data_IF_429286118258
#
_entry.id   IF_429286118258
#
_cell.length_a   1.000
_cell.length_b   1.000
_cell.length_c   1.000
_cell.angle_alpha   90.00
_cell.angle_beta   90.00
_cell.angle_gamma   90.00
#
_symmetry.space_group_name_H-M   'P 1'
#
loop_
_entity.id
_entity.type
_entity.pdbx_description
1 polymer ?
#
# COMPACT_ATOMS: atom_id res chain seq x y z
N UNK A 1 40.11 -45.46 -0.92
CA UNK A 1 39.43 -45.20 -1.93
C UNK A 1 37.85 -44.98 -1.04
N UNK A 2 37.53 -45.18 0.73
CA UNK A 2 36.85 -44.94 1.32
C UNK A 2 36.23 -42.96 1.73
N UNK A 3 37.52 -42.98 2.01
CA UNK A 3 37.46 -41.22 2.56
C UNK A 3 37.23 -40.10 1.16
N UNK A 4 37.15 -40.54 -0.24
CA UNK A 4 36.31 -39.57 -1.15
C UNK A 4 35.10 -39.77 -1.30
N UNK A 5 34.65 -40.43 -1.06
CA UNK A 5 33.72 -40.85 -0.89
C UNK A 5 32.60 -40.52 0.23
N UNK A 6 32.70 -39.97 1.49
CA UNK A 6 32.23 -39.16 2.48
C UNK A 6 32.45 -37.96 2.01
N UNK A 7 33.64 -37.29 1.40
CA UNK A 7 33.66 -36.07 0.79
C UNK A 7 32.90 -35.54 -0.05
N UNK A 8 32.29 -36.14 -0.20
CA UNK A 8 31.36 -36.29 -2.02
C UNK A 8 29.85 -35.99 -1.79
N UNK A 9 29.68 -37.20 -0.30
CA UNK A 9 28.31 -37.05 0.12
C UNK A 9 27.96 -35.92 1.21
N UNK A 10 29.40 -35.54 1.88
CA UNK A 10 28.99 -34.24 2.93
C UNK A 10 29.32 -32.80 1.93
N UNK A 11 30.05 -32.94 0.53
CA UNK A 11 29.12 -32.01 -0.73
C UNK A 11 27.49 -31.92 -1.06
N UNK A 12 27.47 -33.27 -1.09
CA UNK A 12 26.36 -32.90 -1.66
C UNK A 12 24.97 -32.55 -1.19
N UNK A 13 25.28 -33.28 0.67
CA UNK A 13 24.45 -33.01 1.23
C UNK A 13 24.29 -31.43 1.45
N UNK A 14 25.38 -30.79 2.03
CA UNK A 14 25.64 -29.46 1.95
C UNK A 14 25.09 -28.85 0.92
N UNK A 15 25.04 -29.46 -0.35
CA UNK A 15 24.00 -28.14 -1.60
C UNK A 15 22.37 -28.59 -1.31
N UNK A 16 22.18 -29.63 -1.12
CA UNK A 16 20.73 -30.07 -0.61
C UNK A 16 20.29 -29.37 0.99
N UNK A 17 20.71 -29.10 1.83
CA UNK A 17 20.13 -28.20 2.74
C UNK A 17 20.35 -26.84 2.48
N UNK A 18 21.21 -25.93 1.62
CA UNK A 18 21.09 -24.85 1.29
C UNK A 18 19.87 -24.38 0.21
N UNK A 19 19.32 -25.59 -0.68
CA UNK A 19 18.71 -25.30 -1.62
C UNK A 19 17.28 -25.47 -0.69
N UNK A 20 16.98 -25.68 0.33
CA UNK A 20 16.22 -26.23 1.12
C UNK A 20 15.76 -25.09 2.50
N UNK A 21 16.93 -24.93 2.59
CA UNK A 21 16.62 -23.27 3.24
C UNK A 21 16.42 -22.43 2.72
N UNK A 22 17.36 -21.51 1.69
CA UNK A 22 16.63 -20.95 0.62
C UNK A 22 15.34 -21.49 0.04
N UNK A 23 14.69 -22.27 -0.03
CA UNK A 23 13.08 -22.74 -0.37
C UNK A 23 12.27 -22.00 0.94
N UNK A 24 12.66 -22.82 1.88
CA UNK A 24 12.21 -21.81 3.46
C UNK A 24 12.03 -20.65 3.17
N UNK A 25 13.46 -19.80 3.41
CA UNK A 25 13.62 -18.56 3.56
C UNK A 25 12.83 -17.78 2.56
N UNK A 26 12.77 -18.76 1.10
CA UNK A 26 12.19 -17.71 0.32
C UNK A 26 10.34 -17.96 0.27
N UNK A 27 9.76 -18.85 0.71
CA UNK A 27 8.54 -19.28 0.90
C UNK A 27 8.27 -18.40 2.34
N UNK A 28 8.92 -18.06 3.17
CA UNK A 28 8.79 -17.54 4.05
C UNK A 28 8.98 -15.86 3.46
N UNK A 29 9.91 -15.50 3.33
CA UNK A 29 9.67 -14.16 2.76
C UNK A 29 8.50 -13.67 1.61
N UNK A 30 8.51 -14.84 0.84
CA UNK A 30 6.92 -14.70 -0.42
C UNK A 30 5.72 -14.44 -0.02
N UNK A 31 5.96 -15.09 1.60
CA UNK A 31 4.42 -15.44 2.75
C UNK A 31 4.67 -14.01 3.19
N UNK A 32 5.37 -13.04 3.80
CA UNK A 32 5.81 -12.24 4.59
C UNK A 32 4.81 -11.23 3.35
N UNK A 33 5.74 -10.73 2.12
CA UNK A 33 5.20 -9.85 1.32
C UNK A 33 4.00 -10.15 0.56
N UNK A 34 3.04 -11.25 0.54
CA UNK A 34 1.98 -11.58 0.71
C UNK A 34 1.27 -11.22 1.76
N UNK A 35 1.54 -11.45 2.50
CA UNK A 35 0.62 -10.53 4.03
C UNK A 35 0.66 -9.26 3.95
N UNK A 36 1.59 -8.61 3.52
CA UNK A 36 1.57 -7.16 3.32
C UNK A 36 0.68 -6.75 2.27
N UNK A 37 0.76 -7.10 1.10
CA UNK A 37 0.19 -7.19 -0.15
C UNK A 37 -1.39 -7.03 0.52
N UNK A 38 -2.05 -8.40 0.81
CA UNK A 38 -3.11 -8.30 1.52
C UNK A 38 -3.78 -7.88 2.26
N UNK A 39 -3.12 -6.97 3.42
CA UNK A 39 -3.36 -6.15 4.25
C UNK A 39 -3.83 -4.47 3.78
N UNK A 40 -2.74 -4.32 2.89
CA UNK A 40 -2.69 -3.44 2.32
C UNK A 40 -4.38 -2.97 1.13
N UNK A 41 -4.48 -4.44 0.92
CA UNK A 41 -5.72 -4.51 -0.43
C UNK A 41 -7.12 -4.58 0.74
N UNK A 42 -7.44 -4.96 1.89
CA UNK A 42 -8.20 -5.01 2.49
C UNK A 42 -8.37 -3.59 3.11
N UNK A 43 -7.19 -2.79 3.54
CA UNK A 43 -7.37 -1.40 3.73
C UNK A 43 -7.95 -0.35 3.01
N UNK A 44 -7.85 -1.11 1.41
CA UNK A 44 -8.24 -0.29 -0.15
C UNK A 44 -9.77 -0.45 -0.09
N UNK A 45 -10.16 -1.48 0.03
CA UNK A 45 -11.40 -2.18 -0.52
C UNK A 45 -12.29 -1.85 0.59
N UNK A 46 -11.88 -1.92 2.09
CA UNK A 46 -13.17 -1.43 3.19
C UNK A 46 -13.35 0.12 3.04
N UNK A 47 -11.51 0.73 2.75
CA UNK A 47 -12.04 2.36 2.83
C UNK A 47 -12.91 2.74 1.48
N UNK A 48 -12.88 2.44 0.49
CA UNK A 48 -13.81 2.51 -0.40
C UNK A 48 -15.16 2.53 -0.17
N UNK A 49 -15.67 0.90 0.28
CA UNK A 49 -16.57 1.01 0.75
C UNK A 49 -17.34 1.81 2.47
N UNK A 50 -16.25 1.78 2.71
CA UNK A 50 -16.44 3.34 3.68
C UNK A 50 -16.50 4.88 3.30
N UNK A 51 -16.32 4.84 1.71
CA UNK A 51 -16.47 6.07 1.13
C UNK A 51 -15.06 6.84 1.96
N UNK A 52 -14.24 6.52 2.48
CA UNK A 52 -13.01 7.21 3.06
C UNK A 52 -12.20 8.21 1.78
N UNK A 53 -11.86 9.33 2.41
CA UNK A 53 -11.05 9.95 1.08
C UNK A 53 -9.77 9.61 0.91
N UNK A 54 -9.32 9.63 -0.84
CA UNK A 54 -8.05 8.42 -1.36
C UNK A 54 -6.63 8.78 -0.23
N UNK A 55 -6.81 9.85 0.52
CA UNK A 55 -5.76 10.43 1.69
C UNK A 55 -5.51 9.64 2.59
N UNK A 56 -6.59 9.22 3.28
CA UNK A 56 -7.25 8.46 4.26
C UNK A 56 -6.76 6.73 4.16
N UNK A 57 -7.09 6.50 3.33
CA UNK A 57 -6.85 5.12 2.68
C UNK A 57 -5.17 5.16 2.55
N UNK A 58 -4.92 5.91 1.69
CA UNK A 58 -3.24 5.53 1.53
C UNK A 58 -2.33 6.55 2.50
N UNK A 59 -2.94 6.43 3.32
CA UNK A 59 -2.12 7.14 5.04
C UNK A 59 -2.49 5.66 5.86
N UNK A 60 -3.35 4.96 5.62
CA UNK A 60 -3.44 3.95 6.49
C UNK A 60 -2.59 2.69 6.10
N UNK A 61 -2.27 2.78 4.44
CA UNK A 61 -1.28 2.07 4.36
C UNK A 61 0.01 2.20 4.28
N UNK A 62 0.19 3.36 4.41
CA UNK A 62 1.83 3.91 4.63
C UNK A 62 1.76 3.16 6.43
N UNK A 63 1.14 3.60 7.34
CA UNK A 63 0.75 3.11 8.32
C UNK A 63 1.23 1.88 8.80
N UNK A 64 0.68 1.07 7.91
CA UNK A 64 0.52 -0.35 8.56
C UNK A 64 1.79 -0.94 7.68
N UNK A 65 2.62 -0.44 6.87
CA UNK A 65 3.43 -1.21 5.93
C UNK A 65 4.55 -0.20 7.01
N UNK A 66 4.73 0.65 7.43
CA UNK A 66 5.78 1.46 8.71
C UNK A 66 5.74 0.21 9.86
N UNK A 67 4.71 0.24 10.32
CA UNK A 67 4.08 -0.67 11.53
C UNK A 67 4.87 -1.99 11.19
N UNK A 68 4.44 -2.93 10.20
CA UNK A 68 4.95 -4.19 9.71
C UNK A 68 6.58 -4.10 9.28
N UNK A 69 7.21 -3.22 9.01
CA UNK A 69 8.43 -3.18 9.17
C UNK A 69 9.32 -2.84 10.02
N UNK A 70 8.97 -2.10 11.17
CA UNK A 70 9.37 -2.07 12.69
C UNK A 70 8.81 -3.32 13.62
N UNK A 71 7.70 -3.99 13.36
CA UNK A 71 7.44 -4.90 14.12
C UNK A 71 6.67 -6.03 13.14
N UNK A 72 7.16 -6.78 12.65
CA UNK A 72 6.70 -7.88 12.03
C UNK A 72 5.79 -9.19 12.40
N UNK A 73 4.70 -9.20 12.08
CA UNK A 73 3.44 -10.41 12.38
C UNK A 73 3.42 -9.87 13.75
N UNK A 74 3.34 -8.85 14.18
CA UNK A 74 3.11 -8.60 15.77
C UNK A 74 1.64 -8.60 15.99
N UNK A 75 0.93 -8.82 15.15
CA UNK A 75 -0.52 -8.51 15.29
C UNK A 75 -1.13 -9.35 13.81
N UNK A 76 -2.29 -9.41 14.22
CA UNK A 76 -3.54 -10.59 13.15
C UNK A 76 -3.66 -9.38 11.96
N UNK A 77 -3.43 -8.94 10.90
CA UNK A 77 -3.23 -8.43 9.76
C UNK A 77 -4.80 -7.69 9.65
N UNK A 78 -5.65 -8.46 9.82
CA UNK A 78 -7.52 -7.78 9.48
C UNK A 78 -7.40 -7.04 10.69
N UNK A 79 -6.82 -6.84 11.88
CA UNK A 79 -7.17 -6.40 13.01
C UNK A 79 -5.86 -4.74 13.22
N UNK A 80 -4.98 -5.24 12.42
CA UNK A 80 -3.89 -4.32 12.08
C UNK A 80 -4.79 -2.88 11.25
N UNK A 81 -4.62 -4.08 9.90
CA UNK A 81 -5.63 -3.29 9.20
C UNK A 81 -6.54 -2.12 9.55
N UNK A 82 -7.56 -2.58 10.17
CA UNK A 82 -8.83 -1.63 11.05
C UNK A 82 -7.89 -1.16 11.73
N UNK A 83 -7.26 -0.97 12.81
CA UNK A 83 -6.66 -0.02 13.64
C UNK A 83 -5.64 0.86 12.45
N UNK A 84 -5.05 0.88 11.66
CA UNK A 84 -4.28 1.58 10.79
C UNK A 84 -5.28 2.62 9.97
N UNK A 85 -6.54 2.00 9.39
CA UNK A 85 -7.25 2.76 8.50
C UNK A 85 -8.43 3.73 9.70
N UNK A 86 -8.77 3.58 10.86
CA UNK A 86 -9.38 4.17 11.94
C UNK A 86 -8.84 5.07 12.43
N UNK A 87 -7.01 4.88 12.45
CA UNK A 87 -6.36 6.29 12.83
C UNK A 87 -6.41 6.59 11.81
N UNK A 88 -5.97 6.55 10.91
CA UNK A 88 -6.13 7.48 9.43
C UNK A 88 -7.33 8.54 9.45
N UNK A 89 -8.41 7.68 9.34
CA UNK A 89 -9.84 8.72 9.53
C UNK A 89 -9.75 9.59 10.43
N UNK A 90 -9.29 9.30 11.83
CA UNK A 90 -9.35 10.27 13.09
C UNK A 90 -8.60 11.29 12.33
N UNK A 91 -7.21 10.95 12.09
CA UNK A 91 -5.94 12.11 11.23
C UNK A 91 -6.29 12.97 10.68
N UNK A 92 -7.08 12.39 9.73
CA UNK A 92 -7.96 13.27 8.29
C UNK A 92 -9.22 14.02 8.96
N UNK A 93 -9.55 13.57 10.25
CA UNK A 93 -11.13 14.10 10.72
C UNK A 93 -12.11 13.65 9.69
N UNK A 94 -11.96 12.22 9.41
CA UNK A 94 -13.41 12.32 8.46
C UNK A 94 -14.85 11.75 9.40
N UNK A 95 -16.02 11.65 8.88
CA UNK A 95 -17.18 11.71 9.81
C UNK A 95 -17.46 10.09 9.42
N UNK A 96 -16.33 8.74 10.02
CA UNK A 96 -17.02 7.68 9.79
C UNK A 96 -17.03 6.97 11.16
N UNK A 97 -17.52 6.27 11.91
CA UNK A 97 -17.68 5.68 12.98
C UNK A 97 -17.03 4.43 13.44
N UNK A 98 -16.46 4.43 14.23
CA UNK A 98 -15.42 2.75 14.88
C UNK A 98 -16.09 1.95 14.67
N UNK A 99 -17.65 1.98 15.07
CA UNK A 99 -18.46 0.46 14.94
C UNK A 99 -18.40 0.32 13.48
N UNK A 100 -18.52 1.16 12.32
CA UNK A 100 -18.64 0.86 11.01
C UNK A 100 -17.20 0.18 10.61
N UNK A 101 -16.17 0.59 10.95
CA UNK A 101 -15.03 -0.01 10.73
C UNK A 101 -15.10 -1.36 11.19
N UNK A 102 -15.02 -1.32 13.18
CA UNK A 102 -15.07 -2.72 13.00
C UNK A 102 -15.75 -3.70 12.12
N UNK A 103 -16.87 -3.67 11.80
CA UNK A 103 -18.15 -4.48 11.35
C UNK A 103 -17.55 -4.84 9.91
N UNK A 104 -17.18 -3.82 9.04
CA UNK A 104 -16.71 -4.05 8.13
C UNK A 104 -15.38 -4.76 7.52
N UNK A 105 -14.69 -4.62 8.68
CA UNK A 105 -13.56 -5.70 8.54
C UNK A 105 -13.66 -6.88 9.46
N UNK A 106 -14.46 -7.04 10.62
CA UNK A 106 -14.99 -8.41 10.97
C UNK A 106 -15.99 -9.24 10.05
N UNK A 107 -16.52 -8.39 8.58
CA UNK A 107 -17.14 -9.21 7.59
C UNK A 107 -16.31 -9.67 6.70
N UNK A 108 -14.94 -9.08 6.63
CA UNK A 108 -14.00 -9.52 5.53
C UNK A 108 -13.03 -10.70 5.91
N UNK A 109 -12.98 -10.53 7.68
CA UNK A 109 -12.46 -11.60 8.50
C UNK A 109 -12.82 -13.28 8.19
N UNK A 110 -14.61 -12.65 7.71
CA UNK A 110 -15.41 -14.05 8.56
C UNK A 110 -15.58 -14.82 6.99
N UNK A 111 -15.36 -14.06 5.63
CA UNK A 111 -15.75 -14.12 4.30
C UNK A 111 -13.89 -15.10 4.19
N UNK A 112 -12.93 -14.63 4.42
CA UNK A 112 -11.51 -15.45 4.78
C UNK A 112 -11.98 -16.69 5.27
N UNK A 113 -12.93 -17.11 6.36
CA UNK A 113 -13.21 -18.03 7.00
C UNK A 113 -14.19 -19.02 6.25
N UNK A 114 -14.38 -18.67 5.08
CA UNK A 114 -15.85 -19.20 4.71
C UNK A 114 -16.78 -19.16 5.20
N UNK A 115 -17.12 -18.30 6.41
CA UNK A 115 -18.59 -18.60 6.97
C UNK A 115 -19.13 -18.24 6.69
N UNK A 116 -20.16 -18.59 5.52
CA UNK A 116 -21.16 -18.29 5.18
C UNK A 116 -22.45 -17.38 6.06
N UNK A 117 -22.61 -15.74 5.29
CA UNK A 117 -23.52 -14.86 6.24
C UNK A 117 -23.45 -15.27 7.79
N UNK A 118 -21.91 -14.48 8.65
CA UNK A 118 -22.10 -14.74 9.86
C UNK A 118 -23.12 -13.41 10.56
N UNK A 119 -23.15 -13.80 11.20
CA UNK A 119 -24.56 -12.50 12.01
C UNK A 119 -23.83 -11.79 12.43
N UNK A 120 -24.33 -10.32 12.32
CA UNK A 120 -23.56 -9.71 12.59
C UNK A 120 -23.49 -9.43 14.06
N UNK A 121 -22.62 -8.87 14.78
CA UNK A 121 -22.43 -8.84 16.28
C UNK A 121 -23.35 -7.67 16.59
N UNK A 122 -24.25 -7.77 17.60
CA UNK A 122 -25.20 -7.40 18.14
C UNK A 122 -24.34 -5.54 18.47
N UNK A 123 -25.01 -4.16 17.94
CA UNK A 123 -24.42 -2.68 18.51
C UNK A 123 -24.26 -3.12 20.00
N UNK A 124 -24.76 -3.84 21.03
CA UNK A 124 -24.99 -3.59 22.75
C UNK A 124 -23.73 -4.81 23.01
N UNK A 125 -23.53 -5.77 22.32
CA UNK A 125 -22.89 -7.05 23.09
C UNK A 125 -21.82 -6.84 23.31
N UNK A 126 -21.34 -7.54 24.16
CA UNK A 126 -19.95 -7.13 24.68
C UNK A 126 -18.83 -7.60 24.23
N UNK A 127 -18.99 -8.59 23.22
CA UNK A 127 -18.23 -8.88 21.64
C UNK A 127 -17.52 -7.63 21.18
N UNK A 128 -18.73 -7.19 20.51
CA UNK A 128 -18.43 -5.35 20.29
C UNK A 128 -17.63 -4.62 20.95
N UNK A 129 -17.92 -4.28 22.10
CA UNK A 129 -17.24 -3.69 23.16
C UNK A 129 -15.63 -3.91 23.42
N UNK A 130 -15.36 -5.31 23.24
CA UNK A 130 -14.14 -6.32 23.17
C UNK A 130 -13.67 -5.91 22.12
N UNK A 131 -14.21 -5.56 20.74
CA UNK A 131 -13.62 -5.62 19.74
C UNK A 131 -13.23 -3.94 19.82
N UNK A 132 -14.05 -2.93 20.42
CA UNK A 132 -13.10 -1.85 20.00
C UNK A 132 -12.39 -1.44 20.85
N UNK A 133 -12.23 -1.88 22.38
CA UNK A 133 -11.21 -1.82 23.33
C UNK A 133 -9.75 -2.46 22.60
N UNK A 134 -10.42 -3.83 21.86
CA UNK A 134 -8.79 -4.19 21.17
C UNK A 134 -8.37 -3.60 20.05
N UNK A 135 -9.19 -2.91 19.44
CA UNK A 135 -8.80 -2.17 18.24
C UNK A 135 -7.73 -0.43 18.45
N UNK A 136 -8.27 -0.35 19.84
CA UNK A 136 -7.76 1.06 20.66
C UNK A 136 -6.85 0.61 21.27
N UNK A 137 -6.08 -0.78 21.97
CA UNK A 137 -5.49 -1.01 22.11
C UNK A 137 -3.55 -1.29 21.32
N UNK A 138 -3.97 -1.85 19.67
CA UNK A 138 -3.43 -1.94 18.88
C UNK A 138 -3.02 -0.60 18.51
N UNK A 139 -4.23 0.47 18.16
CA UNK A 139 -3.91 1.75 17.75
C UNK A 139 -2.45 2.10 18.66
N UNK A 140 -2.97 1.89 20.32
CA UNK A 140 -2.01 2.50 21.08
C UNK A 140 -0.45 2.10 20.83
N UNK A 141 -0.44 0.84 20.52
CA UNK A 141 0.68 0.12 20.26
C UNK A 141 1.11 0.74 18.87
N UNK A 142 0.66 1.16 17.66
CA UNK A 142 0.93 1.59 16.66
C UNK A 142 1.67 3.22 16.64
N UNK A 143 0.55 4.06 17.50
CA UNK A 143 1.25 4.89 18.01
C UNK A 143 2.82 5.37 19.01
N UNK A 144 2.42 4.25 19.76
CA UNK A 144 3.96 3.84 20.62
C UNK A 144 5.36 3.40 19.73
N UNK A 145 5.28 2.75 18.76
CA UNK A 145 6.30 2.26 17.92
C UNK A 145 6.51 3.28 17.03
N UNK A 146 5.76 3.90 16.85
CA UNK A 146 6.13 5.18 15.77
C UNK A 146 6.12 6.54 16.32
N UNK A 147 6.46 6.48 18.10
CA UNK A 147 7.12 7.43 18.49
C UNK A 147 5.80 8.81 18.54
N UNK A 148 4.91 8.39 18.13
CA UNK A 148 3.38 9.71 17.96
C UNK A 148 4.32 10.04 16.78
N UNK A 149 4.84 9.89 15.87
CA UNK A 149 5.15 10.53 14.72
C UNK A 149 4.57 9.63 13.67
N UNK A 150 2.72 10.04 13.73
CA UNK A 150 2.17 9.73 12.86
C UNK A 150 1.46 10.21 12.07
N UNK A 151 1.95 11.33 11.50
CA UNK A 151 1.98 12.03 10.34
C UNK A 151 2.99 12.03 9.32
N UNK A 152 2.35 11.48 7.75
CA UNK A 152 3.13 11.28 6.80
C UNK A 152 2.36 12.12 5.48
N UNK A 153 3.61 12.77 4.72
CA UNK A 153 3.55 13.09 3.82
C UNK A 153 2.93 12.15 2.49
N UNK A 154 1.46 12.15 1.56
CA UNK A 154 1.74 11.38 1.02
C UNK A 154 1.27 12.19 -0.56
N UNK A 155 1.98 11.03 -1.37
CA UNK A 155 2.05 11.27 -2.86
C UNK A 155 1.20 12.15 -3.77
N UNK A 156 -0.17 11.75 -3.45
CA UNK A 156 -1.31 12.21 -3.53
C UNK A 156 -1.62 13.90 -3.48
N UNK A 157 -1.19 14.53 -2.45
CA UNK A 157 -1.31 16.00 -2.35
C UNK A 157 -0.03 16.43 -3.22
N UNK A 158 0.60 15.83 -3.40
CA UNK A 158 1.86 16.52 -5.06
C UNK A 158 0.89 15.95 -6.75
N UNK A 159 0.46 14.80 -6.35
CA UNK A 159 -0.50 14.60 -7.82
C UNK A 159 -1.64 15.89 -8.12
N UNK A 160 -2.53 16.17 -6.71
CA UNK A 160 -3.45 17.30 -7.00
C UNK A 160 -2.71 18.40 -7.23
N UNK A 161 -1.73 19.41 -6.83
CA UNK A 161 -1.75 20.21 -7.04
C UNK A 161 -0.92 20.58 -8.70
N UNK A 162 0.16 19.21 -9.12
CA UNK A 162 0.27 19.30 -10.57
C UNK A 162 -0.80 18.83 -11.50
N UNK A 163 -1.84 18.53 -11.19
CA UNK A 163 -3.75 18.66 -11.83
C UNK A 163 -4.03 19.72 -11.52
N UNK A 164 -4.10 20.49 -10.84
CA UNK A 164 -4.80 22.09 -10.64
C UNK A 164 -3.90 22.74 -11.69
N UNK A 165 -2.67 22.39 -11.50
CA UNK A 165 -1.42 23.44 -12.75
C UNK A 165 -1.92 22.49 -14.32
N UNK A 166 -2.09 21.58 -14.46
CA UNK A 166 -2.12 21.32 -15.54
C UNK A 166 -3.90 21.47 -16.12
N UNK A 167 -5.12 21.93 -15.27
CA UNK A 167 -6.48 22.01 -15.40
C UNK A 167 -6.44 23.75 -15.79
N UNK A 168 -4.95 24.15 -15.74
CA UNK A 168 -4.63 25.59 -16.22
C UNK A 168 -4.36 26.07 -17.38
N UNK A 169 -4.04 24.97 -18.04
CA UNK A 169 -3.12 25.27 -19.41
C UNK A 169 -4.19 24.66 -20.41
N UNK A 170 -4.74 26.04 -21.34
CA UNK A 170 -5.79 26.34 -22.11
C UNK A 170 -5.54 25.69 -23.66
N UNK A 171 -4.62 24.87 -23.57
CA UNK A 171 -4.01 24.04 -24.41
C UNK A 171 -3.94 22.96 -24.33
N UNK A 172 -4.62 22.23 -23.51
CA UNK A 172 -4.73 20.87 -23.27
C UNK A 172 -6.85 20.45 -23.11
N UNK A 173 -7.40 19.32 -23.27
CA UNK A 173 -7.96 19.57 -23.86
C UNK A 173 -9.12 18.89 -22.13
N UNK A 174 -10.11 18.85 -21.72
CA UNK A 174 -10.69 18.61 -20.55
C UNK A 174 -10.76 17.04 -20.63
N UNK A 175 -10.81 16.40 -22.11
CA UNK A 175 -10.29 14.73 -22.17
C UNK A 175 -9.27 14.22 -21.62
N UNK A 176 -8.26 14.54 -22.13
CA UNK A 176 -6.85 14.46 -21.44
C UNK A 176 -6.38 14.58 -19.83
N UNK A 177 -7.05 15.63 -19.30
CA UNK A 177 -7.07 16.28 -18.13
C UNK A 177 -7.56 14.83 -17.29
N UNK A 178 -9.18 14.37 -17.48
CA UNK A 178 -9.47 13.72 -16.78
C UNK A 178 -8.91 12.15 -17.27
N UNK A 179 -8.13 11.89 -18.60
CA UNK A 179 -7.56 10.37 -18.30
C UNK A 179 -6.52 10.19 -17.45
N UNK A 180 -5.77 11.60 -17.49
CA UNK A 180 -4.90 11.56 -16.65
C UNK A 180 -4.65 11.40 -15.40
N UNK A 181 -5.53 12.44 -15.10
CA UNK A 181 -5.86 12.13 -13.58
C UNK A 181 -6.41 10.80 -12.72
N UNK A 182 -7.60 10.47 -13.32
CA UNK A 182 -8.18 9.05 -13.28
C UNK A 182 -6.66 7.83 -13.64
N UNK A 183 -5.95 8.04 -14.41
CA UNK A 183 -4.94 6.68 -14.72
C UNK A 183 -3.70 6.84 -13.55
N UNK A 184 -2.98 8.78 -13.09
CA UNK A 184 -2.31 8.41 -11.89
C UNK A 184 -2.80 8.11 -10.39
N UNK A 185 -4.19 8.34 -10.86
CA UNK A 185 -4.61 8.65 -9.18
C UNK A 185 -4.91 6.84 -9.02
N UNK A 186 -5.08 5.99 -9.83
CA UNK A 186 -5.34 4.65 -9.92
C UNK A 186 -3.87 4.29 -9.59
N UNK A 187 -2.80 4.57 -10.51
CA UNK A 187 -1.39 4.16 -10.29
C UNK A 187 -1.24 4.15 -9.16
N UNK A 188 -1.07 5.55 -8.23
CA UNK A 188 -0.69 5.99 -6.92
C UNK A 188 -1.11 4.73 -5.98
N UNK A 189 -2.34 5.26 -6.25
CA UNK A 189 -3.26 4.31 -5.24
C UNK A 189 -3.05 2.63 -5.17
N UNK A 190 -2.45 1.77 -6.52
CA UNK A 190 -2.13 0.64 -6.32
C UNK A 190 -0.46 1.12 -5.94
N UNK A 191 0.11 1.63 -6.00
CA UNK A 191 1.88 1.77 -5.61
C UNK A 191 1.48 1.80 -3.99
N UNK A 192 0.61 1.97 -3.33
CA UNK A 192 0.51 2.43 -2.02
C UNK A 192 -0.21 0.78 -1.39
N UNK A 193 -0.10 -0.28 -2.08
CA UNK A 193 -0.38 -1.79 -1.98
C UNK A 193 0.79 -2.29 -1.75
N UNK A 194 2.63 -2.17 -2.12
CA UNK A 194 3.47 -2.31 -1.84
C UNK A 194 4.05 -1.46 -0.74
N UNK A 195 4.99 -2.12 -0.18
CA UNK A 195 6.33 -1.24 0.76
C UNK A 195 7.44 -0.19 0.23
N UNK A 196 6.92 -0.90 -1.10
CA UNK A 196 8.28 0.67 -1.72
C UNK A 196 7.84 1.73 -2.01
N UNK A 197 6.30 2.20 -0.74
CA UNK A 197 6.31 3.31 -0.87
C UNK A 197 6.94 4.42 0.60
N UNK A 198 7.97 3.14 1.49
CA UNK A 198 8.25 4.01 2.28
C UNK A 198 9.87 4.13 1.74
N UNK A 199 10.25 3.35 1.10
CA UNK A 199 11.50 3.71 0.49
C UNK A 199 12.01 5.27 -0.24
N UNK A 200 11.05 5.89 -0.65
CA UNK A 200 10.99 6.95 -1.88
C UNK A 200 10.36 7.95 -0.92
N UNK A 201 10.38 9.21 -1.26
CA UNK A 201 9.95 10.63 -0.31
C UNK A 201 8.39 10.66 -1.37
N UNK A 202 7.29 11.30 -0.90
CA UNK A 202 6.32 11.52 -1.49
C UNK A 202 6.05 12.03 -3.09
N UNK A 203 6.71 13.17 -2.46
CA UNK A 203 7.48 13.75 -4.22
C UNK A 203 8.09 13.17 -5.13
N UNK A 204 9.04 12.51 -4.92
CA UNK A 204 9.48 11.35 -5.35
C UNK A 204 8.64 10.15 -6.37
N UNK A 205 8.15 10.17 -5.76
CA UNK A 205 7.07 8.93 -6.19
C UNK A 205 5.84 9.73 -6.99
N UNK A 206 5.49 11.02 -6.68
CA UNK A 206 4.15 11.85 -7.28
C UNK A 206 4.44 11.97 -8.60
N UNK A 207 6.52 12.25 -8.77
CA UNK A 207 6.72 12.89 -10.25
C UNK A 207 7.05 11.35 -10.80
N UNK A 208 7.61 10.36 -10.47
CA UNK A 208 7.30 9.27 -11.17
C UNK A 208 6.42 8.58 -11.83
N UNK A 209 5.16 8.63 -10.92
CA UNK A 209 3.51 8.17 -11.54
C UNK A 209 3.25 9.38 -12.17
N UNK A 210 3.67 10.20 -12.30
CA UNK A 210 3.07 11.50 -13.50
C UNK A 210 4.12 11.02 -14.79
N UNK A 211 5.33 11.07 -14.52
CA UNK A 211 6.23 10.63 -15.67
C UNK A 211 5.72 9.41 -16.69
N UNK A 212 4.85 8.11 -16.04
CA UNK A 212 4.73 7.29 -16.42
C UNK A 212 3.57 7.74 -16.64
N UNK A 213 2.52 7.56 -16.51
CA UNK A 213 1.22 8.42 -16.73
C UNK A 213 1.23 9.02 -17.91
N UNK A 214 2.09 9.96 -18.20
CA UNK A 214 2.25 11.24 -19.28
C UNK A 214 3.13 9.97 -20.35
N UNK A 215 3.53 9.37 -20.15
CA UNK A 215 3.98 8.35 -21.34
C UNK A 215 3.09 7.17 -21.68
N UNK A 216 2.00 6.29 -20.57
CA UNK A 216 1.23 5.87 -21.08
C UNK A 216 0.08 6.44 -21.52
N UNK A 217 0.08 7.61 -21.26
CA UNK A 217 -1.02 8.36 -21.84
C UNK A 217 -0.77 9.08 -23.43
N UNK A 218 0.39 8.95 -23.75
CA UNK A 218 0.52 9.02 -25.17
C UNK A 218 0.76 10.87 -25.01
N UNK A 219 0.70 11.77 -24.43
CA UNK A 219 0.50 12.75 -24.46
C UNK A 219 1.97 13.72 -25.23
N UNK A 220 1.61 14.81 -26.18
CA UNK A 220 2.54 15.49 -26.92
C UNK A 220 2.33 16.56 -26.36
N UNK A 221 1.73 16.97 -25.94
CA UNK A 221 1.64 18.33 -25.88
C UNK A 221 2.97 19.28 -24.78
N UNK A 222 3.40 20.32 -26.02
CA UNK A 222 4.72 21.29 -25.30
C UNK A 222 4.11 21.87 -24.08
N UNK A 223 3.23 22.44 -23.49
CA UNK A 223 2.68 22.91 -22.19
C UNK A 223 2.86 22.19 -21.31
N UNK A 224 2.42 20.60 -21.30
CA UNK A 224 2.67 19.80 -20.30
C UNK A 224 4.12 19.27 -20.05
N UNK A 225 4.52 18.91 -21.33
CA UNK A 225 6.27 18.70 -21.00
C UNK A 225 7.00 19.56 -20.18
N UNK A 226 7.13 20.62 -20.45
CA UNK A 226 7.65 21.87 -19.72
C UNK A 226 6.91 21.87 -18.37
N UNK A 227 5.61 21.64 -18.23
CA UNK A 227 5.27 21.27 -17.04
C UNK A 227 6.17 20.32 -16.22
N UNK A 228 6.08 19.07 -17.16
CA UNK A 228 6.79 18.30 -16.10
C UNK A 228 8.37 18.11 -15.94
N UNK A 229 8.91 18.92 -16.89
CA UNK A 229 10.31 19.04 -16.95
C UNK A 229 10.41 19.80 -15.96
N UNK A 230 9.83 20.90 -15.68
CA UNK A 230 10.28 21.97 -14.60
C UNK A 230 9.58 21.00 -13.05
N UNK A 231 8.48 20.19 -13.00
CA UNK A 231 8.84 19.75 -11.83
C UNK A 231 9.38 18.40 -11.28
N UNK A 232 9.66 17.81 -12.39
CA UNK A 232 10.68 16.87 -12.51
C UNK A 232 12.60 17.56 -11.63
N UNK A 233 12.57 18.79 -12.06
CA UNK A 233 13.61 19.65 -11.87
C UNK A 233 13.82 20.16 -10.14
N UNK A 234 12.47 20.32 -9.52
CA UNK A 234 12.44 20.61 -8.15
C UNK A 234 12.56 19.24 -6.98
N UNK A 235 13.06 18.12 -7.70
CA UNK A 235 12.95 17.19 -6.88
C UNK A 235 14.49 16.87 -6.23
N UNK A 236 15.01 16.76 -5.60
CA UNK A 236 16.28 16.55 -5.26
C UNK A 236 16.88 15.34 -5.65
N UNK A 237 17.00 14.46 -5.79
CA UNK A 237 17.16 13.16 -6.02
C UNK A 237 16.33 12.52 -7.25
N UNK A 238 17.22 13.30 -8.70
CA UNK A 238 16.63 12.82 -9.77
C UNK A 238 16.83 11.36 -10.38
N UNK A 239 17.67 10.71 -10.03
CA UNK A 239 18.58 9.53 -9.75
C UNK A 239 17.62 8.65 -9.91
N UNK A 240 17.02 8.12 -8.75
CA UNK A 240 16.06 7.79 -7.97
C UNK A 240 14.85 7.63 -8.82
N UNK A 241 14.26 8.50 -9.42
CA UNK A 241 13.05 8.74 -10.48
C UNK A 241 12.99 6.75 -11.26
N UNK A 242 14.27 6.92 -11.78
CA UNK A 242 14.04 5.54 -12.69
C UNK A 242 13.80 4.27 -11.62
N UNK A 243 14.30 4.05 -10.42
CA UNK A 243 14.48 3.25 -9.96
C UNK A 243 12.52 2.79 -9.22
N UNK A 244 12.18 4.80 -9.07
CA UNK A 244 10.44 3.83 -8.71
C UNK A 244 9.37 3.98 -9.84
N UNK A 245 9.94 4.25 -11.16
CA UNK A 245 9.68 3.40 -12.37
C UNK A 245 9.45 2.42 -12.64
N UNK A 246 10.34 1.92 -12.02
CA UNK A 246 10.72 0.27 -12.58
C UNK A 246 9.47 -0.07 -11.79
N UNK A 247 9.90 -0.15 -10.31
CA UNK A 247 8.71 -0.43 -9.28
C UNK A 247 7.50 -0.68 -9.96
N UNK A 248 7.03 0.73 -10.18
CA UNK A 248 5.97 1.00 -10.89
C UNK A 248 5.03 0.20 -11.73
N UNK A 249 5.96 -0.16 -12.91
CA UNK A 249 6.12 -1.14 -13.90
C UNK A 249 5.95 -2.28 -13.68
N UNK A 250 6.45 -2.98 -12.69
CA UNK A 250 6.13 -4.29 -12.16
C UNK A 250 5.01 -4.25 -11.02
N UNK A 251 4.43 -3.22 -10.60
CA UNK A 251 3.27 -3.13 -10.20
C UNK A 251 2.08 -2.75 -11.03
N UNK A 252 2.20 -2.14 -12.15
CA UNK A 252 0.95 -2.19 -12.83
C UNK A 252 0.64 -3.39 -13.56
N UNK A 253 1.50 -4.42 -13.48
CA UNK A 253 1.61 -5.85 -14.35
C UNK A 253 0.95 -6.58 -13.45
N UNK A 254 1.44 -6.71 -12.44
CA UNK A 254 1.04 -7.19 -11.00
C UNK A 254 -0.67 -7.35 -10.82
N UNK A 255 -1.11 -5.96 -10.90
CA UNK A 255 -2.31 -5.00 -10.80
C UNK A 255 -2.96 -5.46 -11.75
N UNK A 256 -2.75 -5.75 -12.69
CA UNK A 256 -3.94 -6.39 -14.11
C UNK A 256 -4.28 -7.69 -13.89
N UNK A 257 -3.00 -7.87 -13.38
CA UNK A 257 -3.31 -9.55 -12.85
C UNK A 257 -4.39 -10.36 -12.02
N UNK A 258 -4.19 -9.24 -11.13
CA UNK A 258 -4.85 -9.10 -9.73
C UNK A 258 -6.31 -8.85 -9.32
N UNK A 259 -6.55 -8.04 -10.89
CA UNK A 259 -8.24 -8.29 -11.29
C UNK A 259 -8.37 -9.48 -11.76
N UNK A 260 -8.04 -10.50 -11.87
CA UNK A 260 -8.38 -12.14 -12.19
C UNK A 260 -8.02 -13.02 -11.33
N UNK A 261 -7.68 -12.57 -10.38
CA UNK A 261 -7.56 -13.82 -9.34
C UNK A 261 -8.71 -13.57 -8.19
#
# INVERSE_FOLDING_TARGET
>A
MKEAANDVVDKLQNLTVKDDEVEEEFKKDFGSRLRLVKGALLIQEIGNQLHCSIISIAKAQVLFHQFQRLKKNAFNTVWLAASCLNLSIKLCEEDVKLDEVILKFYHAAQDLKSTLNPDRPDPSSEELRQMRRNLSLVQYSICGVMAFKVQCKIAHTYLYKFLAQLHSLSDVSEVVIISMSSTATKLLSTYYLCEGCLDFNADEIAIACLQFTFLYCGVVVPSVKYLMKRELSSVENKDRISDILDELILVSDVSTTLKYI
#
